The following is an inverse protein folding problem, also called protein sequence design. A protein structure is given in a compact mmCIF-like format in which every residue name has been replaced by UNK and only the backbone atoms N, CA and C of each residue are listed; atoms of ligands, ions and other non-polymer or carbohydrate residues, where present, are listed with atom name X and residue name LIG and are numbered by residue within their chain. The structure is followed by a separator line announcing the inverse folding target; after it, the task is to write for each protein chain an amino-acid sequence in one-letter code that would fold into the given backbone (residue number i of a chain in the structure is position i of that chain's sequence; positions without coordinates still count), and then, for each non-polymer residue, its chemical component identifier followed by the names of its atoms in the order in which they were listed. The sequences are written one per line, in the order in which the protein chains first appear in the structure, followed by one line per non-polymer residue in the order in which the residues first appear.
data_IF_312975764509
#
_entry.id   IF_312975764509
#
_cell.length_a   1.000
_cell.length_b   1.000
_cell.length_c   1.000
_cell.angle_alpha   90.00
_cell.angle_beta   90.00
_cell.angle_gamma   90.00
#
_symmetry.space_group_name_H-M   'P 1'
#
loop_
_entity.id
_entity.type
_entity.pdbx_description
1 polymer ?
#
# COMPACT_ATOMS: atom_id res chain seq x y z
N UNK A 1 -2.56 -14.79 -14.58
CA UNK A 1 -3.57 -13.75 -13.69
C UNK A 1 -2.61 -13.82 -12.59
N UNK A 2 -2.45 -12.32 -11.90
CA UNK A 2 -1.49 -12.69 -10.60
C UNK A 2 -2.74 -12.25 -9.31
N UNK A 3 -2.73 -12.44 -8.54
CA UNK A 3 -3.47 -11.84 -7.01
C UNK A 3 -2.53 -11.88 -5.86
N UNK A 4 -2.39 -11.04 -5.39
CA UNK A 4 -2.03 -11.11 -4.25
C UNK A 4 -2.88 -10.67 -3.24
N UNK A 5 -2.56 -11.03 -2.09
CA UNK A 5 -3.75 -10.70 -0.87
C UNK A 5 -3.06 -10.94 0.72
N UNK A 6 -3.82 -10.33 1.73
CA UNK A 6 -3.54 -9.81 3.02
C UNK A 6 -4.33 -9.74 3.82
N UNK A 7 -4.34 -10.65 4.88
CA UNK A 7 -5.70 -10.83 5.99
C UNK A 7 -5.24 -10.41 7.60
N UNK A 8 -5.91 -9.76 8.10
CA UNK A 8 -5.62 -9.32 9.26
C UNK A 8 -6.36 -9.05 10.29
N UNK A 9 -7.07 -9.26 11.53
CA UNK A 9 -7.32 -9.25 11.95
C UNK A 9 -6.97 -9.07 13.66
N UNK A 10 -7.78 -8.57 14.58
CA UNK A 10 -7.61 -8.57 16.17
C UNK A 10 -8.89 -8.36 16.69
N UNK A 11 -9.09 -8.84 18.09
CA UNK A 11 -9.95 -8.87 19.42
C UNK A 11 -9.67 -8.41 20.89
N UNK A 12 -9.52 -7.42 21.01
CA UNK A 12 -9.61 -6.34 22.08
C UNK A 12 -10.63 -6.96 23.05
N UNK A 13 -10.04 -7.57 24.23
CA UNK A 13 -11.21 -7.82 25.29
C UNK A 13 -11.07 -7.01 26.47
N UNK A 14 -11.64 -6.12 26.68
CA UNK A 14 -11.63 -5.37 28.12
C UNK A 14 -11.67 -5.71 28.99
N UNK A 15 -11.10 -5.66 30.04
CA UNK A 15 -10.85 -6.27 31.54
C UNK A 15 -11.61 -5.31 32.66
N UNK A 16 -12.55 -4.19 32.19
CA UNK A 16 -13.38 -3.34 33.33
C UNK A 16 -14.80 -2.76 32.33
N UNK A 17 -15.91 -2.82 33.09
CA UNK A 17 -16.63 -2.95 33.01
C UNK A 17 -17.45 -1.96 32.14
N UNK A 18 -16.65 -0.48 31.76
CA UNK A 18 -16.73 0.64 31.24
C UNK A 18 -16.32 0.42 30.12
N UNK A 19 -15.42 -0.41 28.83
CA UNK A 19 -14.97 -0.34 28.14
C UNK A 19 -15.59 -1.42 27.03
N UNK A 20 -15.71 -1.08 25.52
CA UNK A 20 -16.44 -1.94 24.72
C UNK A 20 -15.45 -2.87 23.97
N UNK A 21 -15.48 -4.35 24.17
CA UNK A 21 -14.87 -5.22 22.95
C UNK A 21 -14.38 -4.92 21.60
N UNK A 22 -13.38 -4.81 21.48
CA UNK A 22 -12.90 -4.06 19.98
C UNK A 22 -12.46 -5.47 18.98
N UNK A 23 -13.29 -5.40 18.13
CA UNK A 23 -12.76 -6.44 16.86
C UNK A 23 -12.73 -5.62 15.99
N UNK A 24 -11.37 -5.57 15.15
CA UNK A 24 -10.72 -4.76 13.60
C UNK A 24 -10.33 -5.28 12.55
N UNK A 25 -10.59 -5.98 11.66
CA UNK A 25 -10.56 -6.65 10.68
C UNK A 25 -10.19 -5.63 9.66
N UNK A 26 -9.35 -6.11 8.75
CA UNK A 26 -8.04 -5.76 7.20
C UNK A 26 -8.00 -6.91 6.55
N UNK A 27 -8.03 -6.33 5.20
CA UNK A 27 -7.74 -7.18 3.38
C UNK A 27 -7.21 -6.24 2.99
N UNK A 28 -5.97 -7.12 2.56
CA UNK A 28 -5.82 -6.42 1.27
C UNK A 28 -5.72 -6.93 0.08
N UNK A 29 -5.97 -6.55 -0.90
CA UNK A 29 -6.34 -6.93 -2.01
C UNK A 29 -5.61 -6.36 -3.23
N UNK A 30 -4.51 -7.39 -4.08
CA UNK A 30 -3.83 -6.57 -5.25
C UNK A 30 -4.14 -7.29 -6.46
N UNK A 31 -5.44 -7.82 -6.92
CA UNK A 31 -5.20 -8.44 -8.27
C UNK A 31 -4.77 -7.68 -9.47
N UNK A 32 -4.08 -8.17 -10.21
CA UNK A 32 -3.43 -8.11 -11.52
C UNK A 32 -3.86 -8.79 -12.79
N UNK A 33 -3.72 -8.45 -13.88
CA UNK A 33 -3.86 -9.39 -14.84
C UNK A 33 -2.82 -8.71 -16.44
N UNK A 34 -1.73 -9.54 -16.69
CA UNK A 34 -1.42 -9.22 -18.38
C UNK A 34 -2.24 -9.93 -19.12
N UNK A 35 -1.97 -9.31 -20.06
CA UNK A 35 -2.34 -9.71 -21.57
C UNK A 35 -1.37 -8.88 -22.76
N UNK A 36 -0.68 -9.91 -23.05
CA UNK A 36 0.35 -9.35 -24.15
C UNK A 36 1.28 -8.31 -23.23
N UNK A 37 1.31 -7.12 -24.17
CA UNK A 37 2.28 -5.81 -23.62
C UNK A 37 1.37 -5.44 -22.19
N UNK A 38 0.06 -5.80 -22.04
CA UNK A 38 -0.60 -4.57 -21.22
C UNK A 38 -1.17 -5.52 -19.85
N UNK A 39 -0.79 -4.43 -18.81
CA UNK A 39 -0.52 -5.13 -17.52
C UNK A 39 -1.69 -4.26 -16.42
N UNK A 40 -2.77 -4.61 -16.45
CA UNK A 40 -3.61 -4.37 -15.28
C UNK A 40 -3.47 -4.39 -14.41
N UNK A 41 -3.21 -3.72 -12.89
CA UNK A 41 -3.21 -3.54 -11.66
C UNK A 41 -4.17 -2.94 -11.02
N UNK A 42 -4.51 -3.54 -10.02
CA UNK A 42 -5.49 -2.94 -8.97
C UNK A 42 -5.05 -3.07 -7.38
N UNK A 43 -5.73 -2.30 -6.84
CA UNK A 43 -5.28 -2.52 -5.33
C UNK A 43 -5.97 -1.98 -4.40
N UNK A 44 -7.05 -2.79 -3.75
CA UNK A 44 -8.23 -2.84 -3.16
C UNK A 44 -7.76 -3.05 -1.89
N UNK A 45 -8.21 -1.97 -0.51
CA UNK A 45 -8.64 -2.23 0.82
C UNK A 45 -9.52 -2.63 1.67
N UNK A 46 -10.17 -3.40 2.08
CA UNK A 46 -11.25 -3.63 2.68
C UNK A 46 -10.50 -3.14 4.64
N UNK A 47 -11.47 -2.55 5.19
CA UNK A 47 -11.09 -3.10 6.76
C UNK A 47 -12.79 -2.39 7.31
N UNK A 48 -13.20 -3.02 8.61
CA UNK A 48 -13.91 -3.18 9.16
C UNK A 48 -13.49 -2.93 10.85
N UNK A 49 -14.39 -1.94 10.91
CA UNK A 49 -14.05 -1.61 12.58
C UNK A 49 -14.78 -2.29 13.83
N UNK A 50 -14.84 -2.16 15.21
CA UNK A 50 -15.16 -2.36 16.07
C UNK A 50 -16.84 -2.63 16.04
N UNK A 51 -17.45 -1.48 15.57
CA UNK A 51 -18.60 -0.73 15.22
C UNK A 51 -19.38 -1.73 14.80
N UNK A 52 -18.89 -2.29 13.44
CA UNK A 52 -19.17 -3.37 12.21
C UNK A 52 -19.20 -2.11 11.29
N UNK A 53 -18.75 -1.18 11.19
CA UNK A 53 -18.50 -0.08 9.83
C UNK A 53 -17.74 -0.91 9.11
N UNK A 54 -17.73 -1.05 7.70
CA UNK A 54 -17.23 -1.89 6.63
C UNK A 54 -17.26 -0.36 5.79
N UNK A 55 -15.48 -0.65 5.15
CA UNK A 55 -14.79 0.85 4.14
C UNK A 55 -14.37 -0.29 3.44
N UNK A 56 -14.59 0.07 1.90
CA UNK A 56 -13.49 -0.27 1.50
C UNK A 56 -13.42 0.84 0.22
N UNK A 57 -11.88 1.04 -0.14
CA UNK A 57 -11.11 1.84 -0.30
C UNK A 57 -10.29 1.18 -1.58
N UNK A 58 -10.60 2.04 -2.88
CA UNK A 58 -9.39 1.26 -4.07
C UNK A 58 -8.60 2.27 -3.98
N UNK A 59 -7.01 1.82 -3.79
CA UNK A 59 -6.48 3.09 -3.75
C UNK A 59 -5.81 3.71 -5.00
N UNK A 60 -5.41 2.36 -6.24
CA UNK A 60 -5.59 2.58 -7.56
C UNK A 60 -5.91 1.57 -8.27
N UNK A 61 -6.15 1.97 -9.25
CA UNK A 61 -6.34 0.96 -10.83
C UNK A 61 -5.64 1.87 -12.10
N UNK A 62 -4.84 1.11 -12.40
CA UNK A 62 -4.34 1.80 -13.75
C UNK A 62 -3.97 0.48 -14.73
N UNK A 63 -3.73 0.74 -16.07
CA UNK A 63 -3.49 -0.34 -16.92
C UNK A 63 -2.30 0.58 -17.46
N UNK A 64 -1.08 -0.38 -17.58
CA UNK A 64 0.48 -0.01 -18.19
C UNK A 64 0.58 -0.90 -19.26
N UNK A 65 1.65 -0.35 -19.85
CA UNK A 65 2.39 -0.79 -21.28
C UNK A 65 3.26 0.01 -21.77
N UNK A 66 4.49 -0.98 -21.54
CA UNK A 66 5.34 -0.85 -22.11
C UNK A 66 6.02 -0.42 -23.55
N UNK A 67 6.54 0.10 -24.22
CA UNK A 67 6.57 0.91 -25.51
C UNK A 67 8.22 0.61 -25.46
N UNK A 68 8.86 -0.23 -26.01
CA UNK A 68 10.04 -0.37 -26.25
C UNK A 68 11.10 0.23 -27.15
N UNK A 69 10.09 0.76 -28.49
CA UNK A 69 10.71 2.02 -29.24
C UNK A 69 10.96 2.95 -28.92
N UNK A 70 10.27 3.41 -27.84
CA UNK A 70 10.08 5.50 -27.28
C UNK A 70 11.53 4.92 -26.00
N UNK A 71 11.41 3.78 -25.47
CA UNK A 71 11.70 3.40 -24.06
C UNK A 71 11.19 4.27 -23.02
N UNK A 72 9.71 3.93 -23.37
CA UNK A 72 9.08 4.80 -22.29
C UNK A 72 7.71 3.57 -22.08
N UNK A 73 7.25 4.10 -21.02
CA UNK A 73 5.71 3.42 -20.38
C UNK A 73 4.75 4.40 -20.45
N UNK A 74 3.40 3.92 -21.27
CA UNK A 74 2.69 4.49 -20.75
C UNK A 74 1.60 3.55 -19.78
N UNK A 75 1.10 4.76 -18.47
CA UNK A 75 0.20 4.64 -17.92
C UNK A 75 -1.59 4.85 -18.14
N UNK A 76 -2.61 4.65 -17.91
CA UNK A 76 -3.65 4.82 -18.24
C UNK A 76 -4.68 4.59 -16.71
N UNK A 77 -5.15 5.83 -15.83
CA UNK A 77 -5.62 5.51 -14.74
C UNK A 77 -5.12 6.36 -13.65
N UNK A 78 -5.10 5.46 -12.61
CA UNK A 78 -4.58 6.37 -11.21
C UNK A 78 -3.18 6.47 -11.47
N UNK A 79 -2.39 7.22 -10.95
CA UNK A 79 -0.67 7.42 -11.24
C UNK A 79 -0.52 8.52 -10.40
N UNK A 80 0.77 8.75 -9.78
CA UNK A 80 1.57 9.45 -9.62
C UNK A 80 2.45 10.34 -10.76
N UNK A 81 2.35 11.86 -10.35
CA UNK A 81 3.93 12.68 -11.04
C UNK A 81 5.12 12.20 -11.20
N UNK A 82 6.13 12.19 -11.96
CA UNK A 82 7.46 12.00 -11.65
C UNK A 82 7.61 13.32 -10.65
N UNK A 83 8.67 12.57 -9.96
CA UNK A 83 9.26 13.65 -9.18
C UNK A 83 10.47 13.93 -9.28
N UNK A 84 11.05 14.19 -10.10
CA UNK A 84 12.34 14.40 -10.93
C UNK A 84 12.92 16.36 -10.84
N UNK A 85 11.56 16.87 -10.58
CA UNK A 85 11.57 18.41 -10.34
C UNK A 85 10.82 19.12 -9.40
N UNK A 86 9.66 18.49 -9.26
CA UNK A 86 8.74 18.59 -8.40
C UNK A 86 8.34 17.71 -7.38
N UNK A 87 7.48 18.10 -6.07
CA UNK A 87 7.21 16.87 -5.62
C UNK A 87 5.85 16.15 -6.36
N UNK A 88 6.01 14.77 -6.07
CA UNK A 88 4.99 13.52 -6.51
C UNK A 88 3.20 14.03 -6.32
N UNK A 89 2.29 14.38 -7.09
CA UNK A 89 1.06 14.46 -6.95
C UNK A 89 0.12 13.37 -7.71
N UNK A 90 -0.57 12.83 -6.91
CA UNK A 90 -1.77 11.58 -7.72
C UNK A 90 -2.21 12.25 -8.24
N UNK A 91 -2.42 11.46 -9.46
CA UNK A 91 -3.40 12.00 -10.76
C UNK A 91 -4.48 10.81 -11.30
N UNK A 92 -5.27 10.82 -11.91
CA UNK A 92 -6.23 9.86 -12.80
C UNK A 92 -6.01 10.36 -14.31
N UNK A 93 -5.61 9.71 -15.45
CA UNK A 93 -5.37 10.39 -16.22
C UNK A 93 -4.53 9.60 -17.15
N UNK A 94 -3.70 9.78 -18.10
CA UNK A 94 -2.74 9.35 -19.10
C UNK A 94 -1.65 10.01 -19.05
N UNK A 95 -0.39 9.05 -18.67
CA UNK A 95 1.09 9.38 -18.68
C UNK A 95 1.63 8.71 -19.53
N UNK A 96 2.61 9.27 -20.33
CA UNK A 96 3.65 8.56 -20.98
C UNK A 96 5.19 8.97 -20.29
N UNK A 97 5.81 8.07 -19.66
CA UNK A 97 7.07 8.67 -19.71
C UNK A 97 8.45 7.86 -19.66
N UNK A 98 9.22 8.56 -20.16
CA UNK A 98 10.82 7.50 -20.17
C UNK A 98 10.72 6.82 -19.13
N UNK A 99 10.86 5.44 -19.06
CA UNK A 99 11.67 4.36 -18.34
C UNK A 99 13.31 4.20 -18.30
N UNK A 100 14.04 4.43 -17.58
CA UNK A 100 15.15 4.18 -17.36
C UNK A 100 15.79 3.21 -16.84
N UNK A 101 14.27 2.64 -16.02
CA UNK A 101 14.65 1.29 -15.32
C UNK A 101 14.23 -0.02 -16.04
N UNK A 102 14.28 0.44 -17.59
CA UNK A 102 14.09 -0.84 -18.78
C UNK A 102 15.30 -1.73 -18.36
N UNK A 103 15.94 -1.57 -17.37
CA UNK A 103 16.84 -2.05 -17.09
C UNK A 103 16.89 -3.53 -15.80
N UNK A 104 17.42 -4.73 -16.26
CA UNK A 104 16.33 -6.20 -15.82
C UNK A 104 15.78 -6.36 -14.37
N UNK A 105 15.34 -6.55 -13.83
CA UNK A 105 14.17 -6.76 -12.68
C UNK A 105 14.91 -7.32 -11.69
N UNK A 106 16.75 -8.12 -11.67
CA UNK A 106 17.14 -8.64 -10.52
C UNK A 106 17.76 -7.41 -9.51
N UNK A 107 17.20 -6.38 -9.82
CA UNK A 107 17.85 -4.89 -8.54
C UNK A 107 16.48 -4.33 -8.13
N UNK A 108 15.34 -4.68 -8.30
CA UNK A 108 13.87 -4.05 -7.75
C UNK A 108 13.66 -4.87 -6.44
N UNK A 109 14.31 -4.62 -5.50
CA UNK A 109 14.11 -5.40 -4.36
C UNK A 109 14.17 -4.54 -3.12
N UNK A 110 13.55 -3.09 -2.94
CA UNK A 110 13.49 -2.19 -1.81
C UNK A 110 11.56 -2.44 -1.27
N UNK A 111 11.58 -2.95 -0.43
CA UNK A 111 10.56 -2.94 0.15
C UNK A 111 10.69 -2.19 1.42
N UNK A 112 10.04 -0.90 2.28
CA UNK A 112 10.40 -0.37 3.46
C UNK A 112 10.45 -0.78 4.40
N UNK A 113 11.14 -0.79 4.91
CA UNK A 113 11.52 -1.36 6.32
C UNK A 113 11.25 -0.29 7.36
N UNK A 114 9.52 -0.64 8.31
CA UNK A 114 9.32 0.10 9.25
C UNK A 114 9.35 -0.92 10.97
N UNK A 115 10.56 0.05 11.71
CA UNK A 115 10.72 -0.27 12.48
C UNK A 115 10.09 0.11 13.57
N UNK A 116 9.73 -0.26 14.94
CA UNK A 116 9.35 0.09 16.12
C UNK A 116 9.50 -0.73 17.42
N UNK A 117 9.49 -0.09 18.66
CA UNK A 117 8.99 -1.05 19.57
C UNK A 117 7.73 -0.75 20.57
N UNK A 118 7.01 -2.06 20.62
CA UNK A 118 5.80 -1.68 21.25
C UNK A 118 6.14 -2.19 22.50
N UNK A 119 5.46 -1.22 23.32
CA UNK A 119 5.56 -1.14 24.83
C UNK A 119 4.48 -2.74 25.61
N UNK A 120 3.17 -2.66 24.31
CA UNK A 120 2.17 -3.52 24.68
C UNK A 120 1.89 -4.18 23.44
N UNK A 121 0.79 -5.33 23.02
CA UNK A 121 0.14 -5.56 22.14
C UNK A 121 -0.45 -4.20 21.70
N UNK A 122 0.21 -4.03 20.15
CA UNK A 122 -0.44 -2.46 19.65
C UNK A 122 -0.65 -3.08 18.49
N UNK A 123 -1.58 -2.04 17.43
CA UNK A 123 -2.19 -2.08 16.70
C UNK A 123 -1.33 -0.96 15.81
N UNK A 124 -0.45 -1.48 14.51
CA UNK A 124 0.17 -0.27 13.80
C UNK A 124 -0.70 -0.21 12.43
N UNK A 125 -0.50 0.99 12.04
CA UNK A 125 -1.34 1.39 11.25
C UNK A 125 -0.81 2.25 10.27
N UNK A 126 -0.07 2.09 8.89
CA UNK A 126 0.37 3.15 8.43
C UNK A 126 -0.66 3.67 7.20
N UNK A 127 -0.39 5.16 6.56
CA UNK A 127 -1.35 5.78 5.76
C UNK A 127 -0.34 6.32 4.62
N UNK A 128 -0.58 6.48 3.82
CA UNK A 128 0.26 7.39 2.64
C UNK A 128 -1.02 8.25 1.93
N UNK A 129 -0.89 9.89 1.74
CA UNK A 129 -1.82 10.32 1.30
C UNK A 129 -3.19 10.03 1.68
N UNK A 130 -3.32 10.12 2.91
CA UNK A 130 -5.12 9.88 3.61
C UNK A 130 -5.13 8.21 3.54
N UNK A 131 -4.95 7.64 2.88
CA UNK A 131 -5.49 5.90 2.64
C UNK A 131 -4.46 5.35 3.93
N UNK A 132 -5.03 4.24 4.06
CA UNK A 132 -4.56 3.11 5.28
C UNK A 132 -3.44 2.34 4.33
N UNK A 133 -2.42 2.69 4.20
CA UNK A 133 -1.89 1.59 3.22
C UNK A 133 -1.73 -0.19 4.03
N UNK A 134 -1.60 -0.15 5.12
CA UNK A 134 -0.98 -1.47 5.84
C UNK A 134 -1.46 -1.08 7.43
N UNK A 135 -1.77 -1.97 8.02
CA UNK A 135 -2.39 -2.03 9.18
C UNK A 135 -2.29 -3.70 9.65
N UNK A 136 -1.53 -3.79 10.86
CA UNK A 136 -0.90 -5.30 11.60
C UNK A 136 -0.87 -5.60 12.87
N UNK A 137 -1.11 -5.95 13.73
CA UNK A 137 -1.19 -6.19 14.94
C UNK A 137 0.40 -6.89 15.45
N UNK A 138 1.17 -6.13 16.04
CA UNK A 138 2.52 -6.63 17.00
C UNK A 138 2.41 -6.95 18.26
N UNK A 139 3.58 -7.63 18.62
CA UNK A 139 3.17 -7.98 20.03
C UNK A 139 4.56 -7.22 21.21
N UNK A 140 4.17 -7.61 21.86
CA UNK A 140 5.52 -6.30 23.07
C UNK A 140 6.62 -6.51 22.62
N UNK A 141 7.53 -5.76 22.63
CA UNK A 141 8.69 -5.79 22.10
C UNK A 141 9.45 -5.54 20.68
N UNK A 142 10.33 -5.45 20.21
CA UNK A 142 10.40 -4.64 18.84
C UNK A 142 9.77 -5.81 17.90
N UNK A 143 9.86 -4.49 16.96
CA UNK A 143 8.64 -5.39 16.22
C UNK A 143 9.32 -4.57 14.29
N UNK A 144 9.39 -5.06 12.96
CA UNK A 144 9.79 -5.16 11.91
C UNK A 144 8.70 -5.24 10.78
N UNK A 145 8.46 -4.28 10.22
CA UNK A 145 7.49 -4.57 8.78
C UNK A 145 8.08 -4.82 7.82
N UNK A 146 8.77 -5.61 7.19
CA UNK A 146 9.00 -5.54 6.03
C UNK A 146 8.76 -5.87 4.60
N UNK A 147 7.11 -6.16 5.03
CA UNK A 147 5.94 -7.06 4.06
C UNK A 147 5.31 -5.19 3.29
N UNK A 148 6.07 -4.14 3.45
CA UNK A 148 5.42 -3.46 2.81
C UNK A 148 5.60 -3.01 1.48
N UNK A 149 4.77 -3.27 0.07
CA UNK A 149 5.04 -2.78 -1.42
C UNK A 149 5.32 -1.48 -1.43
N UNK A 150 6.06 -0.92 -1.97
CA UNK A 150 6.02 0.26 -2.52
C UNK A 150 5.57 0.90 -3.52
N UNK A 151 4.10 1.73 -2.45
CA UNK A 151 3.31 2.87 -3.39
C UNK A 151 3.95 4.16 -3.50
N UNK A 152 4.35 4.06 -5.21
CA UNK A 152 5.60 4.87 -5.24
C UNK A 152 5.79 6.47 -4.63
N UNK A 153 6.43 6.96 -4.40
CA UNK A 153 6.68 7.80 -3.06
C UNK A 153 6.81 7.97 -2.35
N UNK A 154 8.47 8.25 -2.18
CA UNK A 154 9.35 8.38 -1.15
C UNK A 154 8.81 9.78 -0.34
N UNK A 155 8.00 9.64 0.93
CA UNK A 155 7.82 10.53 1.60
C UNK A 155 8.48 10.67 3.18
N UNK A 156 9.42 11.29 3.31
CA UNK A 156 10.33 11.43 4.78
C UNK A 156 9.15 11.14 6.12
N UNK A 157 9.03 10.56 6.71
CA UNK A 157 8.26 10.35 8.25
C UNK A 157 9.00 11.25 8.75
N UNK A 158 8.28 12.67 9.48
CA UNK A 158 8.60 13.25 10.35
C UNK A 158 7.83 12.94 11.66
N UNK A 159 8.23 11.91 12.47
CA UNK A 159 8.06 12.06 14.03
C UNK A 159 7.39 13.25 14.68
N UNK A 160 6.65 13.47 15.27
CA UNK A 160 6.32 14.43 16.49
C UNK A 160 5.66 12.96 17.88
N UNK A 161 6.92 13.83 18.50
CA UNK A 161 6.61 12.64 20.19
C UNK A 161 5.35 12.99 20.34
#
# INVERSE_FOLDING_TARGET
MLLNYSLSGANTYARNGDSSNSNNQFANLRPGINVGPWRLRNYTTWNRDSHGQDKWNTIYTYLARDITSLKSQLVLGDSSSPSDVFDSVPFRGAQLASDDDMIPDSLKGYAPVVRGIARTNAQVTIRQNGYVIYQSFVAPGAFEINDMYPTGGQRRFTGHH
#
